data_IF_133799346382
#
_entry.id   IF_133799346382
#
_cell.length_a   1.000
_cell.length_b   1.000
_cell.length_c   1.000
_cell.angle_alpha   90.00
_cell.angle_beta   90.00
_cell.angle_gamma   90.00
#
_symmetry.space_group_name_H-M   'P 1'
#
loop_
_entity.id
_entity.type
_entity.pdbx_description
1 polymer ?
#
# COMPACT_ATOMS: atom_id res chain seq x y z
N UNK A 1 18.96 3.84 101.81
CA UNK A 1 17.56 3.84 100.66
C UNK A 1 18.19 3.60 99.11
N UNK A 2 18.46 2.52 98.75
CA UNK A 2 18.97 2.02 97.80
C UNK A 2 17.87 1.62 96.89
N UNK A 3 18.02 2.53 95.26
CA UNK A 3 16.78 2.06 94.66
C UNK A 3 17.74 1.32 93.99
N UNK A 4 16.78 -0.12 93.35
CA UNK A 4 17.26 -1.10 92.62
C UNK A 4 16.24 -0.84 91.37
N UNK A 5 17.16 -0.44 90.11
CA UNK A 5 16.39 -0.57 89.01
C UNK A 5 16.43 -1.93 87.95
N UNK A 6 15.70 -2.60 87.81
CA UNK A 6 15.58 -3.71 87.07
C UNK A 6 16.02 -3.47 85.61
N UNK A 7 17.09 -4.63 85.67
CA UNK A 7 17.84 -4.15 84.07
C UNK A 7 16.44 -4.96 83.09
N UNK A 8 15.65 -6.07 83.02
CA UNK A 8 14.52 -7.11 82.00
C UNK A 8 13.71 -5.99 80.85
N UNK A 9 13.30 -4.78 81.35
CA UNK A 9 12.63 -4.21 80.31
C UNK A 9 13.67 -3.57 78.49
N UNK A 10 14.74 -3.65 78.80
CA UNK A 10 15.61 -3.01 77.63
C UNK A 10 16.02 -4.16 76.46
N UNK A 11 15.67 -5.22 77.12
CA UNK A 11 15.81 -6.65 76.09
C UNK A 11 14.82 -7.21 75.47
N UNK A 12 13.49 -7.08 76.01
CA UNK A 12 12.64 -7.90 74.96
C UNK A 12 12.20 -5.92 73.95
N UNK A 13 12.48 -5.16 74.08
CA UNK A 13 12.15 -4.31 73.18
C UNK A 13 13.22 -4.17 72.02
N UNK A 14 14.29 -5.00 72.11
CA UNK A 14 15.13 -5.10 70.71
C UNK A 14 15.05 -6.44 70.30
N UNK A 15 14.56 -7.49 70.79
CA UNK A 15 14.19 -8.70 70.51
C UNK A 15 12.88 -8.13 69.68
N UNK A 16 12.14 -7.65 70.02
CA UNK A 16 10.65 -7.83 69.12
C UNK A 16 10.45 -6.21 67.83
N UNK A 17 11.72 -5.37 67.97
CA UNK A 17 12.36 -5.03 66.44
C UNK A 17 12.82 -5.83 65.45
N UNK A 18 14.17 -6.52 65.96
CA UNK A 18 14.84 -7.38 64.97
C UNK A 18 13.47 -8.30 64.64
N UNK A 19 12.99 -8.85 65.16
CA UNK A 19 11.56 -9.76 64.47
C UNK A 19 10.83 -8.57 63.59
N UNK A 20 10.46 -7.92 63.82
CA UNK A 20 9.78 -7.16 63.00
C UNK A 20 10.22 -6.59 61.91
N UNK A 21 11.80 -6.48 61.86
CA UNK A 21 12.05 -6.18 60.84
C UNK A 21 12.79 -7.77 60.17
N UNK A 22 13.12 -8.45 60.74
CA UNK A 22 12.89 -9.74 59.88
C UNK A 22 11.24 -10.09 59.24
N UNK A 23 10.88 -9.53 59.73
CA UNK A 23 9.22 -9.73 59.05
C UNK A 23 8.90 -9.05 57.94
N UNK A 24 9.51 -7.90 57.97
CA UNK A 24 9.28 -6.87 56.84
C UNK A 24 10.26 -7.25 55.62
N UNK A 25 11.41 -7.78 55.91
CA UNK A 25 12.15 -7.90 54.74
C UNK A 25 11.87 -9.09 54.56
N UNK A 26 11.47 -10.34 55.25
CA UNK A 26 10.48 -11.65 54.51
C UNK A 26 9.13 -11.20 53.70
N UNK A 27 8.66 -10.40 53.95
CA UNK A 27 7.59 -9.70 53.48
C UNK A 27 7.32 -9.20 51.75
N UNK A 28 8.83 -8.15 52.14
CA UNK A 28 9.15 -7.89 50.59
C UNK A 28 9.53 -8.34 49.93
N UNK A 29 10.51 -9.72 49.96
CA UNK A 29 11.64 -10.53 49.23
C UNK A 29 10.11 -11.90 48.83
N UNK A 30 9.67 -11.95 49.95
CA UNK A 30 7.89 -12.94 49.15
C UNK A 30 7.35 -11.84 47.85
N UNK A 31 6.67 -10.58 48.06
CA UNK A 31 6.27 -9.65 47.21
C UNK A 31 7.19 -9.74 45.85
N UNK A 32 8.28 -9.39 46.23
CA UNK A 32 9.42 -8.95 45.30
C UNK A 32 9.20 -10.79 44.28
N UNK A 33 9.48 -11.76 44.78
CA UNK A 33 9.48 -13.27 43.78
C UNK A 33 8.17 -13.32 43.29
N UNK A 34 7.09 -12.81 43.66
CA UNK A 34 5.85 -12.66 43.12
C UNK A 34 5.65 -12.27 42.08
N UNK A 35 6.43 -10.61 42.21
CA UNK A 35 6.31 -9.76 41.14
C UNK A 35 7.18 -10.24 39.69
N UNK A 36 8.35 -10.70 40.21
CA UNK A 36 9.24 -11.77 39.34
C UNK A 36 8.35 -12.31 38.42
N UNK A 37 7.30 -13.96 39.58
CA UNK A 37 6.92 -14.80 38.54
C UNK A 37 6.10 -14.47 37.94
N UNK A 38 5.05 -13.41 38.17
CA UNK A 38 4.03 -12.69 37.56
C UNK A 38 4.73 -11.90 36.37
N UNK A 39 6.09 -11.49 36.42
CA UNK A 39 6.57 -10.89 35.15
C UNK A 39 6.71 -11.93 33.91
N UNK A 40 7.43 -12.88 35.01
CA UNK A 40 7.75 -14.15 34.41
C UNK A 40 7.13 -14.76 33.23
N UNK A 41 5.70 -14.90 34.02
CA UNK A 41 4.55 -15.90 33.54
C UNK A 41 3.87 -15.09 32.10
N UNK A 42 3.96 -13.61 32.67
CA UNK A 42 3.49 -12.56 31.39
C UNK A 42 4.27 -12.99 30.10
N UNK A 43 5.62 -13.02 30.35
CA UNK A 43 6.15 -12.84 29.31
C UNK A 43 6.06 -14.05 28.95
N UNK A 44 6.01 -15.37 29.78
CA UNK A 44 6.02 -16.51 28.69
C UNK A 44 4.68 -16.77 28.63
N UNK A 45 3.47 -15.98 28.67
CA UNK A 45 2.39 -16.29 28.47
C UNK A 45 2.93 -15.56 26.68
N UNK A 46 3.09 -14.36 26.74
CA UNK A 46 3.22 -13.54 25.40
C UNK A 46 3.94 -14.25 24.49
N UNK A 47 4.96 -14.98 24.93
CA UNK A 47 6.12 -15.77 24.00
C UNK A 47 5.61 -17.30 23.67
N UNK A 48 4.52 -17.49 24.11
CA UNK A 48 4.21 -18.57 23.80
C UNK A 48 2.64 -18.48 23.07
N UNK A 49 1.78 -17.58 23.13
CA UNK A 49 0.85 -16.64 22.26
C UNK A 49 1.64 -16.60 20.91
N UNK A 50 2.72 -16.21 20.98
CA UNK A 50 4.20 -15.67 19.29
C UNK A 50 4.57 -17.14 19.12
N UNK A 51 4.41 -18.48 19.87
CA UNK A 51 5.00 -19.45 19.23
C UNK A 51 3.94 -20.19 18.85
N UNK A 52 2.58 -20.23 18.81
CA UNK A 52 1.59 -20.07 18.21
C UNK A 52 1.44 -19.42 16.59
N UNK A 53 2.24 -20.40 15.30
CA UNK A 53 2.41 -19.36 13.87
C UNK A 53 1.30 -18.91 13.39
N UNK A 54 0.74 -18.44 12.28
CA UNK A 54 -0.39 -18.07 11.87
C UNK A 54 -1.38 -18.86 11.71
N UNK A 55 -2.04 -18.99 12.11
CA UNK A 55 -4.09 -19.53 12.03
C UNK A 55 -3.85 -19.61 10.34
N UNK A 56 -3.93 -21.15 10.16
CA UNK A 56 -4.14 -21.63 8.84
C UNK A 56 -5.60 -20.94 7.69
N UNK A 57 -4.80 -20.08 6.70
CA UNK A 57 -6.21 -19.95 5.89
C UNK A 57 -7.57 -20.29 5.99
N UNK A 58 -7.83 -21.43 6.00
CA UNK A 58 -8.77 -22.09 6.02
C UNK A 58 -9.42 -22.60 7.42
N UNK A 59 -8.76 -22.02 8.37
CA UNK A 59 -9.26 -22.68 9.74
C UNK A 59 -11.27 -21.85 10.23
N UNK A 60 -11.42 -22.49 10.96
CA UNK A 60 -12.96 -21.79 11.14
C UNK A 60 -12.64 -20.17 11.47
N UNK A 61 -11.58 -20.40 12.75
CA UNK A 61 -11.55 -18.64 13.21
C UNK A 61 -11.19 -17.77 12.11
N UNK A 62 -10.51 -18.51 11.00
CA UNK A 62 -10.00 -17.51 9.80
C UNK A 62 -11.07 -16.97 9.22
N UNK A 63 -12.04 -18.38 9.11
CA UNK A 63 -13.34 -17.70 7.70
C UNK A 63 -13.91 -16.80 8.53
N UNK A 64 -14.41 -17.13 10.06
CA UNK A 64 -14.87 -15.94 10.84
C UNK A 64 -14.48 -14.22 10.72
N UNK A 65 -13.01 -14.03 11.04
CA UNK A 65 -12.28 -13.22 10.68
C UNK A 65 -12.59 -12.55 10.05
N UNK A 66 -12.54 -12.78 8.33
CA UNK A 66 -12.89 -12.86 7.08
C UNK A 66 -14.22 -12.48 6.86
N UNK A 67 -14.82 -13.11 7.53
CA UNK A 67 -16.50 -12.88 7.01
C UNK A 67 -16.79 -11.77 7.58
N UNK A 68 -16.12 -11.53 9.24
CA UNK A 68 -16.10 -9.77 9.65
C UNK A 68 -15.80 -8.57 8.63
N UNK A 69 -15.03 -8.62 7.87
CA UNK A 69 -14.81 -7.76 6.94
C UNK A 69 -15.89 -8.23 5.82
N UNK A 70 -16.06 -9.34 5.43
CA UNK A 70 -16.75 -9.38 3.87
C UNK A 70 -18.58 -8.83 3.53
N UNK A 71 -18.70 -9.26 5.32
CA UNK A 71 -19.97 -8.65 5.10
C UNK A 71 -20.43 -7.58 5.54
N UNK A 72 -19.60 -6.72 5.60
CA UNK A 72 -19.56 -5.21 5.46
C UNK A 72 -19.67 -4.35 4.48
N UNK A 73 -20.86 -3.87 3.70
CA UNK A 73 -20.99 -4.12 2.09
C UNK A 73 -20.49 -2.40 1.84
N UNK A 74 -20.52 -1.39 2.92
CA UNK A 74 -20.20 -0.33 2.38
C UNK A 74 -19.39 0.01 4.06
N UNK A 75 -18.37 0.94 3.43
CA UNK A 75 -17.61 1.83 4.23
C UNK A 75 -18.04 2.10 5.45
N UNK A 76 -19.13 3.06 5.40
CA UNK A 76 -20.51 3.97 6.07
C UNK A 76 -20.89 3.14 7.08
N UNK A 77 -21.38 1.55 7.25
CA UNK A 77 -21.56 0.90 8.42
C UNK A 77 -20.49 -0.02 9.51
N UNK A 78 -19.51 0.79 9.14
CA UNK A 78 -18.49 0.26 10.38
C UNK A 78 -17.72 1.07 10.70
N UNK A 79 -17.21 1.46 12.49
CA UNK A 79 -17.04 2.61 12.61
C UNK A 79 -14.99 2.01 12.62
N UNK A 80 -14.46 3.26 11.86
CA UNK A 80 -13.29 3.43 11.30
C UNK A 80 -12.42 2.55 12.77
N UNK A 81 -12.06 2.40 13.60
CA UNK A 81 -11.93 1.62 15.39
C UNK A 81 -12.22 0.28 14.97
N UNK A 82 -13.50 -0.01 14.74
CA UNK A 82 -13.79 -1.24 14.75
C UNK A 82 -13.16 -1.52 13.44
N UNK A 83 -13.25 -1.32 12.37
CA UNK A 83 -12.62 -1.83 10.51
C UNK A 83 -11.48 -1.73 11.37
N UNK A 84 -10.49 -1.24 11.94
CA UNK A 84 -8.49 -1.59 12.09
C UNK A 84 -8.90 -2.45 13.27
N UNK A 85 -9.67 -2.90 14.10
CA UNK A 85 -9.83 -3.93 15.27
C UNK A 85 -9.81 -5.15 14.24
N UNK A 86 -11.12 -5.55 13.33
CA UNK A 86 -11.17 -6.34 12.60
C UNK A 86 -9.77 -6.81 11.33
N UNK A 87 -9.40 -5.94 10.80
CA UNK A 87 -8.09 -6.16 10.42
C UNK A 87 -7.01 -6.51 11.22
N UNK A 88 -7.06 -5.95 12.38
CA UNK A 88 -5.55 -6.56 13.17
C UNK A 88 -5.93 -7.81 13.20
N UNK A 89 -6.94 -8.16 13.45
CA UNK A 89 -7.57 -9.44 14.18
C UNK A 89 -7.07 -10.15 13.02
N UNK A 90 -7.59 -9.91 11.92
CA UNK A 90 -7.05 -10.89 10.94
C UNK A 90 -5.78 -10.98 10.08
N UNK A 91 -5.16 -10.63 10.75
CA UNK A 91 -3.11 -10.40 10.43
C UNK A 91 -2.85 -11.33 11.19
N UNK A 92 -3.32 -12.89 12.18
CA UNK A 92 -2.96 -13.30 12.88
C UNK A 92 -3.18 -14.65 12.03
N UNK A 93 -4.01 -14.37 10.53
CA UNK A 93 -4.27 -15.61 9.79
C UNK A 93 -3.19 -15.56 8.61
N UNK A 94 -2.57 -16.66 8.13
CA UNK A 94 -1.79 -17.15 6.82
C UNK A 94 -2.51 -16.02 6.16
N UNK A 95 -1.75 -15.89 4.89
CA UNK A 95 -2.78 -15.28 3.79
C UNK A 95 -2.43 -16.41 2.48
N UNK A 96 -3.20 -16.65 2.08
CA UNK A 96 -3.14 -17.71 0.83
C UNK A 96 -4.01 -16.98 -0.43
N UNK A 97 -3.72 -17.28 -1.84
CA UNK A 97 -4.51 -16.50 -2.62
C UNK A 97 -5.36 -17.62 -3.09
N UNK A 98 -6.84 -17.08 -3.18
CA UNK A 98 -7.91 -18.12 -3.24
C UNK A 98 -8.29 -18.50 -5.43
N UNK A 99 -7.28 -19.35 -5.95
CA UNK A 99 -7.52 -18.95 -7.34
C UNK A 99 -8.96 -18.85 -7.99
N UNK A 100 -9.83 -19.41 -7.34
CA UNK A 100 -10.61 -19.49 -7.72
C UNK A 100 -11.92 -18.13 -8.09
N UNK A 101 -11.66 -17.46 -6.47
CA UNK A 101 -12.17 -16.02 -6.87
C UNK A 101 -11.55 -15.03 -7.19
N UNK A 102 -9.91 -15.11 -7.51
CA UNK A 102 -9.49 -14.65 -8.08
C UNK A 102 -9.57 -14.44 -9.84
N UNK A 103 -9.82 -16.31 -9.51
CA UNK A 103 -10.05 -16.24 -11.61
C UNK A 103 -11.21 -15.60 -12.03
N UNK A 104 -12.34 -15.54 -10.80
CA UNK A 104 -13.87 -14.95 -11.42
C UNK A 104 -13.58 -13.62 -11.32
N UNK A 105 -12.74 -13.12 -10.48
CA UNK A 105 -12.45 -11.61 -10.37
C UNK A 105 -12.01 -10.85 -11.95
N UNK A 106 -11.00 -11.54 -11.81
CA UNK A 106 -10.05 -11.35 -13.43
C UNK A 106 -10.90 -11.52 -14.62
N UNK A 107 -11.93 -12.04 -14.90
CA UNK A 107 -12.62 -12.56 -15.47
C UNK A 107 -13.55 -11.43 -16.32
N UNK A 108 -14.03 -11.32 -14.41
CA UNK A 108 -14.97 -9.71 -15.00
C UNK A 108 -13.90 -8.62 -15.52
N UNK A 109 -12.90 -8.32 -14.42
CA UNK A 109 -11.99 -6.98 -15.34
C UNK A 109 -11.86 -7.55 -16.74
N UNK A 110 -11.94 -8.89 -17.06
CA UNK A 110 -11.08 -8.58 -18.69
C UNK A 110 -12.44 -8.88 -19.17
N UNK A 111 -13.56 -8.46 -19.44
CA UNK A 111 -14.83 -8.65 -19.69
C UNK A 111 -15.60 -6.83 -19.45
N UNK A 112 -14.84 -6.41 -18.46
CA UNK A 112 -15.12 -4.84 -18.62
C UNK A 112 -13.79 -3.81 -19.59
N UNK A 113 -12.82 -4.20 -19.17
CA UNK A 113 -11.27 -3.30 -19.27
C UNK A 113 -10.45 -3.74 -20.01
N UNK A 114 -10.26 -4.91 -20.07
CA UNK A 114 -9.12 -5.70 -20.12
C UNK A 114 -7.95 -4.75 -20.95
N UNK A 115 -6.99 -5.18 -19.47
CA UNK A 115 -5.76 -4.16 -19.42
C UNK A 115 -4.57 -4.83 -20.69
N UNK A 116 -4.96 -6.32 -20.84
CA UNK A 116 -3.93 -6.53 -22.19
C UNK A 116 -4.28 -6.11 -22.98
N UNK A 117 -4.91 -5.77 -23.57
CA UNK A 117 -5.75 -5.44 -25.03
C UNK A 117 -5.63 -3.95 -25.08
N UNK A 118 -5.90 -3.12 -23.81
CA UNK A 118 -6.04 -1.53 -23.53
C UNK A 118 -5.66 -0.48 -22.53
N UNK A 119 -4.72 -1.56 -21.64
CA UNK A 119 -4.24 -0.53 -20.85
C UNK A 119 -3.16 0.66 -21.58
N UNK A 120 -2.49 0.59 -22.28
CA UNK A 120 -1.92 1.50 -23.09
C UNK A 120 -2.71 1.91 -24.46
N UNK A 121 -2.11 3.18 -24.74
CA UNK A 121 -2.45 3.13 -26.29
C UNK A 121 -0.92 2.56 -27.38
N UNK A 122 -1.23 1.81 -28.08
CA UNK A 122 -0.25 0.79 -29.12
C UNK A 122 -1.10 1.83 -30.54
N UNK A 123 0.13 1.31 -31.67
CA UNK A 123 -0.11 1.81 -32.72
C UNK A 123 -1.36 0.70 -33.43
N UNK A 124 -1.32 -0.32 -32.90
CA UNK A 124 -2.64 -1.65 -33.40
C UNK A 124 -4.20 -1.23 -32.89
N UNK A 125 -4.02 -0.95 -31.47
CA UNK A 125 -5.32 -0.45 -31.26
C UNK A 125 -5.66 0.77 -31.40
N UNK A 126 -4.61 2.05 -31.48
CA UNK A 126 -4.82 3.17 -31.54
C UNK A 126 -4.13 3.81 -33.14
N UNK A 127 -4.70 3.45 -33.98
CA UNK A 127 -4.20 3.56 -35.34
C UNK A 127 -4.33 4.91 -35.71
N UNK A 128 -3.37 5.45 -37.01
CA UNK A 128 -2.94 6.91 -37.27
C UNK A 128 -4.28 7.29 -37.39
N UNK A 129 -4.47 8.60 -37.64
CA UNK A 129 -6.16 9.03 -38.11
C UNK A 129 -6.96 9.00 -36.50
N UNK A 130 -7.13 8.00 -35.82
CA UNK A 130 -8.10 8.03 -34.95
C UNK A 130 -8.44 9.08 -34.04
N UNK A 131 -9.67 9.29 -33.95
CA UNK A 131 -10.53 10.60 -33.25
C UNK A 131 -10.36 10.08 -31.74
N UNK A 132 -10.07 10.46 -30.52
CA UNK A 132 -9.72 9.81 -29.42
C UNK A 132 -10.48 10.34 -28.53
N UNK A 133 -11.38 10.30 -27.85
CA UNK A 133 -12.30 10.81 -27.23
C UNK A 133 -11.16 10.96 -25.82
N UNK A 134 -11.43 12.21 -24.79
CA UNK A 134 -11.00 12.33 -24.00
C UNK A 134 -11.93 12.02 -22.67
N UNK A 135 -10.96 11.37 -21.50
CA UNK A 135 -11.27 10.23 -20.13
C UNK A 135 -12.75 11.58 -19.66
N UNK A 136 -12.29 12.80 -19.25
CA UNK A 136 -13.08 13.89 -18.60
C UNK A 136 -13.88 14.92 -19.91
N UNK A 137 -12.85 15.25 -20.55
CA UNK A 137 -13.80 16.18 -21.73
C UNK A 137 -14.39 15.73 -22.57
N UNK A 138 -15.87 15.07 -22.65
CA UNK A 138 -16.63 14.57 -23.64
C UNK A 138 -16.76 15.00 -24.65
N UNK A 139 -16.59 16.71 -24.87
CA UNK A 139 -16.53 17.27 -26.11
C UNK A 139 -15.21 17.56 -27.42
N UNK A 140 -14.17 17.13 -26.30
CA UNK A 140 -12.90 17.14 -26.51
C UNK A 140 -12.41 15.69 -27.60
N UNK A 141 -12.03 15.71 -29.22
CA UNK A 141 -11.32 15.04 -29.55
C UNK A 141 -10.00 15.53 -29.94
N UNK A 142 -8.72 14.36 -29.60
CA UNK A 142 -7.10 14.14 -30.20
C UNK A 142 -7.52 13.64 -31.31
N UNK A 143 -7.05 14.11 -32.17
CA UNK A 143 -6.65 13.35 -33.02
C UNK A 143 -5.19 12.81 -33.45
N UNK A 144 -5.21 11.38 -34.18
CA UNK A 144 -3.84 11.33 -33.59
C UNK A 144 -2.72 11.25 -34.73
N UNK A 145 -2.04 12.41 -34.68
CA UNK A 145 -1.35 12.56 -36.03
C UNK A 145 0.12 11.73 -36.40
N UNK A 146 0.55 12.01 -37.26
CA UNK A 146 2.30 10.82 -37.45
C UNK A 146 3.08 11.10 -36.23
N UNK A 147 3.20 12.42 -35.94
CA UNK A 147 4.30 12.17 -34.85
C UNK A 147 3.75 11.62 -33.20
N UNK A 148 2.58 11.60 -32.81
CA UNK A 148 2.33 11.00 -31.45
C UNK A 148 2.42 9.50 -31.80
N UNK A 149 1.91 9.37 -32.98
CA UNK A 149 1.11 8.19 -33.34
C UNK A 149 2.89 7.50 -33.30
N UNK A 150 3.85 7.65 -33.74
CA UNK A 150 5.50 7.09 -33.73
C UNK A 150 5.64 7.15 -32.22
N UNK A 151 5.22 7.49 -31.37
CA UNK A 151 5.24 7.32 -29.69
C UNK A 151 4.60 6.50 -29.24
N UNK A 152 3.84 5.43 -29.77
CA UNK A 152 3.15 4.71 -29.62
C UNK A 152 3.83 3.33 -29.97
N UNK A 153 3.89 2.04 -28.78
CA UNK A 153 4.14 0.87 -28.84
C UNK A 153 3.31 0.24 -30.01
N UNK A 154 4.24 -0.87 -30.79
CA UNK A 154 3.37 -1.35 -31.93
C UNK A 154 2.72 -2.05 -31.81
N UNK A 155 2.56 -2.94 -30.31
CA UNK A 155 1.87 -3.59 -29.67
C UNK A 155 1.67 -3.73 -28.39
N UNK A 156 0.74 -4.17 -27.33
CA UNK A 156 0.50 -4.18 -26.24
C UNK A 156 1.82 -5.06 -25.76
N UNK A 157 2.66 -4.38 -24.78
CA UNK A 157 4.33 -5.08 -24.45
C UNK A 157 3.84 -5.96 -23.32
N UNK A 158 2.28 -6.39 -22.84
CA UNK A 158 2.07 -7.44 -21.65
C UNK A 158 1.07 -8.37 -21.68
N UNK A 159 0.68 -9.20 -21.62
CA UNK A 159 -0.01 -10.47 -22.12
C UNK A 159 -0.94 -10.42 -20.67
N UNK A 160 -1.61 -11.37 -20.85
CA UNK A 160 -3.11 -11.62 -19.63
C UNK A 160 -2.49 -12.69 -18.95
N UNK A 161 -1.80 -12.58 -17.18
CA UNK A 161 -1.03 -13.70 -16.21
C UNK A 161 0.39 -13.78 -16.36
N UNK A 162 0.91 -12.57 -17.18
CA UNK A 162 2.28 -13.08 -17.87
C UNK A 162 3.17 -13.27 -16.70
N UNK A 163 3.30 -12.53 -15.27
CA UNK A 163 3.66 -13.02 -14.10
C UNK A 163 3.22 -13.26 -13.23
N UNK A 164 3.94 -14.39 -12.47
CA UNK A 164 3.80 -14.90 -11.37
C UNK A 164 3.09 -13.94 -10.43
N UNK A 165 4.23 -13.06 -9.63
CA UNK A 165 4.17 -12.61 -8.32
C UNK A 165 4.22 -11.04 -8.73
N UNK A 166 3.37 -9.81 -8.36
CA UNK A 166 3.43 -8.44 -9.10
C UNK A 166 3.37 -8.12 -7.20
N UNK A 167 4.13 -7.00 -7.20
CA UNK A 167 3.67 -5.99 -6.32
C UNK A 167 3.29 -4.30 -6.85
N UNK A 168 2.57 -3.74 -6.24
CA UNK A 168 1.98 -2.67 -6.32
C UNK A 168 2.04 -1.96 -5.42
N UNK A 169 2.68 -1.00 -5.47
CA UNK A 169 3.50 0.04 -4.07
C UNK A 169 2.51 1.46 -4.36
N UNK A 170 2.11 1.78 -3.82
CA UNK A 170 1.40 3.12 -3.15
C UNK A 170 2.36 3.77 -2.29
N UNK A 171 2.03 5.11 -1.97
CA UNK A 171 3.01 5.98 -1.33
C UNK A 171 2.42 6.14 0.00
N UNK A 172 1.46 5.43 0.56
CA UNK A 172 1.24 5.87 1.76
C UNK A 172 2.36 5.59 3.19
N UNK A 173 1.47 6.47 3.72
CA UNK A 173 3.16 6.64 5.21
C UNK A 173 3.04 5.52 5.74
N UNK A 174 2.03 4.51 5.45
CA UNK A 174 2.32 2.92 6.33
C UNK A 174 3.45 2.38 5.76
N UNK A 175 3.86 2.44 4.76
CA UNK A 175 5.54 2.08 4.60
C UNK A 175 6.19 2.07 5.35
N UNK A 176 6.24 3.88 5.77
CA UNK A 176 7.24 4.04 7.26
C UNK A 176 7.82 3.29 7.81
N UNK A 177 8.75 2.39 7.95
CA UNK A 177 9.79 1.62 8.72
C UNK A 177 8.98 0.18 8.71
N UNK A 178 8.46 0.30 7.57
CA UNK A 178 7.78 -1.49 7.24
C UNK A 178 8.74 -2.55 6.78
N UNK A 179 9.98 -2.25 6.70
CA UNK A 179 11.13 -3.19 6.16
C UNK A 179 10.76 -3.48 5.20
N UNK A 180 9.30 -3.55 3.99
CA UNK A 180 8.95 -4.34 2.92
C UNK A 180 9.73 -4.10 2.09
N UNK A 181 11.06 -3.56 1.94
CA UNK A 181 11.42 -3.40 0.79
C UNK A 181 12.48 -4.55 -0.26
N UNK A 182 12.46 -5.55 0.50
CA UNK A 182 12.95 -6.94 -0.35
C UNK A 182 12.17 -7.65 -0.62
N UNK A 183 10.88 -8.14 0.22
CA UNK A 183 9.72 -8.55 -0.28
C UNK A 183 9.33 -7.77 -1.58
N UNK A 184 9.34 -6.21 -1.51
CA UNK A 184 8.75 -5.50 -3.41
C UNK A 184 9.45 -6.21 -3.90
N UNK A 185 11.12 -5.96 -3.78
CA UNK A 185 11.86 -6.07 -5.12
C UNK A 185 12.00 -7.98 -5.14
N UNK A 186 11.31 -8.89 -4.52
CA UNK A 186 11.60 -10.29 -4.68
C UNK A 186 10.32 -10.06 -5.57
N UNK A 187 9.45 -9.32 -6.34
CA UNK A 187 8.09 -9.63 -7.04
C UNK A 187 8.77 -9.69 -8.82
N UNK A 188 7.76 -10.43 -9.60
CA UNK A 188 8.32 -10.66 -11.22
C UNK A 188 7.96 -8.94 -11.66
N UNK A 189 7.19 -8.29 -10.85
CA UNK A 189 6.93 -7.13 -11.71
C UNK A 189 6.60 -5.91 -10.81
N UNK A 190 6.99 -4.98 -10.88
CA UNK A 190 6.66 -3.88 -9.73
C UNK A 190 6.29 -2.54 -10.45
N UNK A 191 4.97 -2.27 -9.80
CA UNK A 191 4.39 -0.78 -10.19
C UNK A 191 4.48 0.05 -9.38
N UNK A 192 4.98 1.10 -9.59
CA UNK A 192 4.68 2.68 -8.57
C UNK A 192 4.17 3.46 -9.30
N UNK A 193 3.53 4.29 -7.89
CA UNK A 193 2.15 5.48 -8.03
C UNK A 193 3.40 6.67 -7.66
N UNK A 194 3.40 8.15 -9.24
CA UNK A 194 4.10 9.05 -9.08
C UNK A 194 5.40 9.19 -8.48
N UNK A 195 6.00 8.82 -9.49
CA UNK A 195 7.89 9.21 -9.08
C UNK A 195 7.86 9.59 -7.28
N UNK A 196 7.93 8.63 -6.63
CA UNK A 196 8.07 8.68 -5.22
C UNK A 196 10.00 8.13 -5.17
N UNK A 197 10.39 9.10 -3.61
CA UNK A 197 11.34 8.74 -3.44
C UNK A 197 11.91 7.51 -3.28
N UNK A 198 12.83 6.61 -4.15
CA UNK A 198 13.11 5.29 -3.85
C UNK A 198 14.84 5.34 -3.58
N UNK A 199 15.56 6.37 -2.57
CA UNK A 199 17.07 6.44 -2.45
C UNK A 199 17.10 6.05 -1.28
N UNK A 200 18.48 5.99 -0.94
CA UNK A 200 19.02 5.49 0.04
C UNK A 200 18.37 4.96 1.54
N UNK A 201 17.58 6.14 1.38
CA UNK A 201 17.12 6.67 2.83
C UNK A 201 15.63 5.40 2.66
N UNK A 202 14.92 5.22 1.66
CA UNK A 202 13.90 4.65 1.91
C UNK A 202 13.89 2.93 1.09
N UNK A 203 15.03 2.81 0.86
CA UNK A 203 14.87 1.20 0.50
C UNK A 203 14.76 0.18 1.21
N UNK A 204 14.88 0.66 2.66
CA UNK A 204 14.64 -0.55 3.58
C UNK A 204 13.13 -1.03 3.67
N UNK A 205 12.25 -0.05 3.40
CA UNK A 205 10.91 0.26 3.51
C UNK A 205 10.17 -0.07 2.28
N UNK A 206 10.59 0.50 1.12
CA UNK A 206 10.10 0.37 -0.03
C UNK A 206 10.64 -0.19 -1.56
N UNK A 207 11.97 -0.45 -1.23
CA UNK A 207 13.37 -1.65 -2.17
C UNK A 207 13.11 -0.34 -3.13
N UNK A 208 14.17 -1.14 -4.16
CA UNK A 208 14.39 0.12 -6.09
C UNK A 208 14.18 -0.38 -6.60
N UNK A 209 13.24 -1.79 -7.06
CA UNK A 209 12.92 -2.46 -8.34
C UNK A 209 11.48 -1.74 -8.72
N UNK A 210 12.02 -1.47 -9.85
CA UNK A 210 10.54 -0.84 -10.46
C UNK A 210 10.80 -1.84 -12.17
N UNK A 211 9.20 -1.71 -12.67
CA UNK A 211 9.45 -2.49 -13.89
C UNK A 211 8.03 -1.16 -14.38
N UNK A 212 7.43 -0.60 -13.55
CA UNK A 212 6.35 0.84 -14.03
C UNK A 212 6.65 1.81 -13.24
N UNK A 213 6.33 3.22 -13.95
CA UNK A 213 6.12 4.23 -12.57
C UNK A 213 5.20 5.33 -13.19
N UNK A 214 4.50 5.63 -12.66
CA UNK A 214 3.61 6.59 -12.77
C UNK A 214 3.49 7.96 -12.67
N UNK A 215 3.56 8.93 -13.92
CA UNK A 215 3.93 10.24 -13.62
C UNK A 215 2.84 11.22 -13.70
N UNK A 216 2.06 11.33 -12.83
CA UNK A 216 0.90 13.00 -13.05
C UNK A 216 0.92 13.91 -13.32
N UNK A 217 0.09 14.56 -14.61
CA UNK A 217 0.89 15.77 -14.93
C UNK A 217 0.71 16.89 -13.64
N UNK A 218 -0.22 16.50 -12.75
CA UNK A 218 0.39 17.80 -11.38
C UNK A 218 2.07 17.39 -11.05
N UNK A 219 2.61 16.90 -10.91
CA UNK A 219 4.09 16.74 -11.03
C UNK A 219 4.82 17.31 -11.83
N UNK A 220 4.62 16.75 -13.19
CA UNK A 220 5.20 17.58 -13.94
C UNK A 220 4.72 19.07 -13.86
N UNK A 221 3.84 19.41 -13.54
CA UNK A 221 3.29 20.80 -13.42
C UNK A 221 4.03 21.94 -12.66
N UNK A 222 3.62 21.05 -11.11
CA UNK A 222 3.83 21.48 -9.69
C UNK A 222 5.51 21.53 -9.13
N UNK A 223 5.70 20.28 -9.63
CA UNK A 223 7.08 19.74 -9.27
C UNK A 223 8.39 19.92 -10.63
N UNK A 224 8.10 20.34 -12.03
CA UNK A 224 9.41 20.47 -12.96
C UNK A 224 9.01 21.29 -13.82
N UNK A 225 7.94 22.34 -13.46
CA UNK A 225 7.76 24.08 -14.31
C UNK A 225 7.07 23.41 -15.48
N UNK A 226 6.31 22.51 -15.73
CA UNK A 226 5.91 21.98 -17.14
C UNK A 226 6.90 21.56 -17.64
N UNK A 227 8.41 21.09 -17.83
CA UNK A 227 9.46 20.64 -18.33
C UNK A 227 9.98 21.85 -19.32
N UNK A 228 9.53 23.03 -18.99
CA UNK A 228 10.21 24.72 -19.82
C UNK A 228 11.81 24.23 -19.46
N UNK A 229 12.25 24.59 -18.13
CA UNK A 229 13.99 24.83 -17.85
C UNK A 229 14.22 23.98 -16.48
N UNK A 230 13.40 22.72 -16.79
CA UNK A 230 13.77 21.76 -15.66
C UNK A 230 13.56 20.24 -16.16
N UNK A 231 13.80 20.14 -17.66
CA UNK A 231 14.04 18.85 -18.11
C UNK A 231 15.25 18.15 -17.56
N UNK A 232 16.46 19.10 -17.49
CA UNK A 232 17.33 17.96 -16.72
C UNK A 232 17.35 17.20 -15.11
N UNK A 233 16.40 18.06 -13.82
CA UNK A 233 15.91 17.77 -12.64
C UNK A 233 14.67 16.81 -13.07
N UNK A 234 14.14 17.00 -14.10
CA UNK A 234 13.19 15.64 -14.13
C UNK A 234 13.83 14.23 -14.46
N UNK A 235 14.71 14.27 -15.72
CA UNK A 235 15.57 13.22 -16.05
C UNK A 235 16.52 12.59 -14.85
N UNK A 236 17.13 13.30 -13.94
CA UNK A 236 17.73 12.59 -13.11
C UNK A 236 16.91 12.18 -11.63
N UNK A 237 15.77 12.35 -11.87
CA UNK A 237 14.62 11.63 -10.81
C UNK A 237 14.52 10.95 -11.46
N UNK A 238 13.87 10.51 -12.91
CA UNK A 238 13.86 9.28 -13.91
C UNK A 238 14.87 8.26 -13.56
N UNK A 239 16.14 8.36 -13.79
CA UNK A 239 17.36 7.99 -13.67
C UNK A 239 17.39 6.97 -12.42
N UNK A 240 16.80 7.40 -11.12
CA UNK A 240 16.76 6.65 -10.10
C UNK A 240 15.74 5.20 -10.53
N UNK A 241 15.12 5.06 -11.62
CA UNK A 241 14.20 4.14 -12.03
C UNK A 241 14.56 3.06 -13.14
N UNK A 242 15.95 3.41 -13.77
CA UNK A 242 16.71 2.53 -14.52
C UNK A 242 16.05 2.54 -15.66
N UNK A 243 15.33 1.33 -15.69
CA UNK A 243 14.64 1.29 -17.32
C UNK A 243 13.54 0.95 -17.54
N UNK A 244 13.28 1.49 -16.19
CA UNK A 244 11.30 1.59 -15.79
C UNK A 244 10.36 1.66 -16.78
N UNK A 245 9.51 1.46 -17.51
CA UNK A 245 8.53 2.33 -18.47
C UNK A 245 7.58 3.23 -17.17
N UNK A 246 7.58 4.29 -18.50
CA UNK A 246 7.33 6.18 -17.52
C UNK A 246 5.66 5.83 -17.52
N UNK A 247 4.43 5.77 -17.31
CA UNK A 247 3.40 5.82 -17.56
C UNK A 247 2.44 7.46 -17.03
N UNK A 248 1.92 7.31 -17.94
CA UNK A 248 1.46 8.97 -18.31
C UNK A 248 0.12 8.84 -18.71
N UNK A 249 -1.17 9.46 -17.87
CA UNK A 249 -2.54 10.04 -18.38
C UNK A 249 -2.93 11.19 -19.44
N UNK A 250 -1.72 10.60 -20.41
CA UNK A 250 -2.07 11.59 -21.38
C UNK A 250 -3.21 12.13 -22.15
N UNK A 251 -4.01 11.51 -22.32
CA UNK A 251 -5.39 11.56 -22.70
C UNK A 251 -6.67 12.05 -21.86
N UNK A 252 -6.21 12.42 -20.46
CA UNK A 252 -7.57 13.00 -19.72
C UNK A 252 -8.16 14.23 -20.27
N UNK A 253 -7.88 15.17 -20.22
CA UNK A 253 -7.76 16.45 -20.89
C UNK A 253 -6.57 16.86 -21.99
N UNK A 254 -6.75 18.14 -22.56
CA UNK A 254 -6.15 18.96 -23.68
C UNK A 254 -4.92 19.14 -23.12
N UNK A 255 -5.12 19.56 -21.59
CA UNK A 255 -3.42 19.94 -20.76
C UNK A 255 -2.39 19.10 -20.31
N UNK A 256 -3.38 17.73 -20.13
CA UNK A 256 -2.74 16.88 -19.85
C UNK A 256 -1.93 16.04 -20.98
N UNK A 257 -2.61 16.08 -22.07
CA UNK A 257 -1.75 15.66 -23.43
C UNK A 257 -0.29 16.70 -23.67
N UNK A 258 -0.46 17.86 -23.71
CA UNK A 258 0.89 18.46 -24.42
C UNK A 258 1.99 18.55 -22.74
N UNK A 259 1.27 18.04 -21.63
CA UNK A 259 2.56 18.18 -20.73
C UNK A 259 3.04 16.38 -20.52
N UNK A 260 2.13 15.61 -21.17
CA UNK A 260 2.60 14.51 -21.65
C UNK A 260 4.01 14.00 -22.35
N UNK A 261 3.45 14.50 -23.86
CA UNK A 261 4.10 14.45 -24.59
C UNK A 261 5.37 15.04 -24.50
N UNK A 262 5.88 16.30 -23.21
CA UNK A 262 6.84 16.76 -22.92
C UNK A 262 7.45 15.91 -21.99
N UNK A 263 7.19 15.02 -21.80
CA UNK A 263 7.98 13.74 -20.48
C UNK A 263 8.60 13.28 -22.09
N UNK A 264 8.20 12.48 -23.21
CA UNK A 264 8.80 12.71 -24.14
C UNK A 264 9.99 12.67 -24.73
N UNK A 265 9.74 14.30 -24.94
CA UNK A 265 10.95 14.98 -25.81
C UNK A 265 12.00 15.44 -24.70
N UNK A 266 11.43 15.71 -23.58
CA UNK A 266 12.49 15.43 -22.48
C UNK A 266 13.54 14.13 -22.28
N UNK A 267 12.81 13.28 -22.59
CA UNK A 267 13.82 12.00 -22.56
C UNK A 267 14.64 11.65 -23.83
N UNK A 268 13.93 12.21 -25.03
CA UNK A 268 14.62 11.85 -26.50
C UNK A 268 15.38 13.03 -25.97
N UNK A 269 15.82 14.41 -25.51
CA UNK A 269 16.39 15.02 -24.95
C UNK A 269 18.32 14.86 -24.83
N UNK A 270 17.97 13.50 -23.68
CA UNK A 270 18.53 13.12 -22.91
C UNK A 270 19.42 11.75 -23.63
N UNK A 271 18.77 11.05 -25.08
CA UNK A 271 19.14 9.79 -25.64
C UNK A 271 18.71 8.37 -24.31
N UNK A 272 17.36 8.71 -23.70
CA UNK A 272 17.18 8.13 -22.60
C UNK A 272 16.37 6.90 -23.27
N UNK A 273 16.75 5.59 -23.18
CA UNK A 273 15.97 4.58 -23.59
C UNK A 273 14.84 4.29 -23.18
N UNK A 274 14.54 4.87 -21.62
CA UNK A 274 13.07 4.63 -20.67
C UNK A 274 11.52 4.15 -21.87
N UNK A 275 10.96 3.12 -21.71
CA UNK A 275 9.93 3.59 -23.10
C UNK A 275 9.16 4.35 -21.87
N UNK A 276 8.27 5.01 -23.05
CA UNK A 276 7.30 6.12 -22.55
C UNK A 276 5.68 5.62 -23.16
N UNK A 277 4.84 5.24 -21.72
CA UNK A 277 3.48 4.48 -22.73
C UNK A 277 2.39 5.18 -22.09
N UNK A 278 1.18 5.53 -22.67
CA UNK A 278 0.43 6.32 -21.99
C UNK A 278 -1.32 5.33 -21.71
N UNK A 279 -1.64 6.04 -20.97
CA UNK A 279 -3.11 5.21 -20.63
C UNK A 279 -4.06 5.43 -21.70
N UNK A 280 -4.69 4.01 -22.57
CA UNK A 280 -5.72 4.53 -23.36
C UNK A 280 -7.20 5.08 -22.64
N UNK A 281 -7.57 5.78 -22.72
CA UNK A 281 -8.70 6.45 -22.29
C UNK A 281 -10.25 5.97 -22.24
N UNK A 282 -10.17 4.73 -23.48
CA UNK A 282 -11.25 4.02 -23.09
C UNK A 282 -10.70 2.75 -22.24
N UNK A 283 -9.82 2.75 -21.96
CA UNK A 283 -9.59 1.92 -20.47
C UNK A 283 -9.97 2.24 -19.24
N UNK A 284 -9.98 3.82 -19.19
CA UNK A 284 -10.07 4.19 -17.85
C UNK A 284 -10.90 4.66 -17.41
N UNK A 285 -12.20 5.10 -18.94
CA UNK A 285 -13.67 5.43 -18.96
C UNK A 285 -14.19 3.92 -18.57
N UNK A 286 -13.98 3.06 -18.88
CA UNK A 286 -14.74 1.58 -18.59
C UNK A 286 -13.92 1.33 -17.39
N UNK A 287 -13.06 1.64 -16.48
CA UNK A 287 -12.61 1.06 -15.12
C UNK A 287 -13.06 2.04 -14.27
N UNK A 288 -13.74 3.27 -14.82
CA UNK A 288 -14.22 4.50 -13.67
C UNK A 288 -15.68 4.04 -13.41
N UNK A 289 -16.43 3.60 -14.69
CA UNK A 289 -17.80 2.94 -14.72
C UNK A 289 -17.61 1.78 -13.38
N UNK A 290 -16.88 0.74 -13.88
CA UNK A 290 -16.51 -0.39 -13.35
C UNK A 290 -16.82 -0.34 -11.55
N UNK A 291 -15.65 0.81 -10.94
CA UNK A 291 -15.58 0.66 -9.89
C UNK A 291 -16.62 1.44 -9.55
N UNK A 292 -17.04 2.63 -10.38
CA UNK A 292 -18.66 3.03 -9.71
C UNK A 292 -19.80 2.12 -9.64
N UNK A 293 -19.79 1.36 -10.24
CA UNK A 293 -20.57 0.07 -9.63
C UNK A 293 -20.26 -0.43 -8.65
N UNK A 294 -19.10 -0.99 -8.50
CA UNK A 294 -18.45 -1.60 -6.85
C UNK A 294 -18.57 -0.47 -5.84
N UNK A 295 -19.27 0.83 -5.83
CA UNK A 295 -19.79 1.82 -4.83
C UNK A 295 -18.08 2.62 -4.72
N UNK A 296 -17.28 2.95 -5.71
CA UNK A 296 -16.22 3.64 -5.53
C UNK A 296 -17.07 5.53 -6.28
N UNK A 297 -17.63 5.64 -5.35
CA UNK A 297 -17.68 7.07 -6.39
C UNK A 297 -16.51 8.09 -5.64
N UNK A 298 -15.92 8.47 -6.76
CA UNK A 298 -15.08 9.73 -6.85
C UNK A 298 -15.61 10.71 -8.14
N UNK A 299 -14.53 11.72 -8.37
CA UNK A 299 -14.47 12.76 -9.44
C UNK A 299 -13.32 11.50 -10.18
N UNK A 300 -12.42 10.99 -9.85
CA UNK A 300 -11.82 9.95 -10.88
C UNK A 300 -11.02 8.87 -9.85
N UNK A 301 -11.16 7.94 -10.08
CA UNK A 301 -10.53 7.16 -9.50
C UNK A 301 -9.27 6.63 -9.31
N UNK A 302 -8.30 6.52 -8.10
CA UNK A 302 -6.38 6.98 -8.07
C UNK A 302 -6.34 6.40 -9.10
N UNK A 303 -4.59 6.75 -9.18
CA UNK A 303 -3.61 6.03 -10.35
C UNK A 303 -3.03 5.05 -9.05
N UNK A 304 -3.35 4.88 -7.87
CA UNK A 304 -3.12 3.18 -7.43
C UNK A 304 -3.99 2.02 -7.94
N UNK A 305 -5.64 2.71 -7.67
CA UNK A 305 -6.79 1.66 -7.88
C UNK A 305 -6.50 1.42 -9.25
N UNK A 306 -6.20 1.94 -10.20
CA UNK A 306 -6.09 1.96 -11.98
C UNK A 306 -4.96 0.85 -12.12
N UNK A 307 -3.44 0.66 -10.79
CA UNK A 307 -2.71 0.10 -10.77
C UNK A 307 -2.69 -1.43 -10.86
N UNK A 308 -3.55 -1.37 -9.03
CA UNK A 308 -4.22 -2.64 -8.87
C UNK A 308 -4.94 -3.24 -9.86
N UNK A 309 -6.11 -2.50 -10.48
CA UNK A 309 -6.55 -3.62 -11.42
C UNK A 309 -6.05 -4.18 -12.51
N UNK A 310 -5.01 -3.41 -13.23
CA UNK A 310 -4.26 -3.30 -14.32
C UNK A 310 -2.89 -5.07 -14.02
N UNK A 311 -2.52 -4.77 -12.63
CA UNK A 311 -2.00 -5.65 -11.92
C UNK A 311 -2.64 -7.03 -12.18
N UNK A 312 -3.85 -6.95 -11.63
CA UNK A 312 -5.00 -8.52 -11.57
C UNK A 312 -5.32 -9.00 -13.00
N UNK A 313 -5.02 -7.87 -13.74
CA UNK A 313 -5.24 -9.13 -14.94
C UNK A 313 -3.88 -9.16 -15.55
N UNK A 314 -2.87 -8.92 -15.28
CA UNK A 314 -1.48 -9.29 -16.11
C UNK A 314 -0.40 -9.83 -14.91
N UNK A 315 -1.10 -10.24 -13.99
CA UNK A 315 -0.57 -10.95 -12.95
C UNK A 315 -0.84 -11.95 -12.12
N UNK A 316 -0.17 -13.75 -12.16
CA UNK A 316 -1.48 -14.59 -11.16
C UNK A 316 -1.68 -14.16 -9.55
N UNK A 317 -0.84 -13.25 -8.95
CA UNK A 317 -0.67 -13.11 -7.76
C UNK A 317 -0.60 -11.66 -7.39
N UNK A 318 -1.08 -10.91 -6.55
CA UNK A 318 -0.86 -9.14 -6.16
C UNK A 318 -0.49 -8.97 -4.77
N UNK A 319 0.26 -8.16 -4.74
CA UNK A 319 0.60 -7.46 -3.13
C UNK A 319 0.88 -6.16 -3.65
N UNK A 320 -0.34 -5.41 -2.36
CA UNK A 320 -0.24 -4.59 -2.39
C UNK A 320 0.76 -3.74 -1.22
N UNK A 321 1.03 -2.86 -1.61
CA UNK A 321 2.12 -2.25 -0.31
C UNK A 321 2.22 -0.98 -0.22
N UNK A 322 2.01 -0.14 0.90
CA UNK A 322 1.41 1.51 0.89
C UNK A 322 0.19 2.41 0.57
N UNK A 323 -0.89 0.93 0.51
CA UNK A 323 -2.33 1.04 0.32
C UNK A 323 -3.03 1.54 1.77
N UNK A 324 -2.84 2.80 2.59
CA UNK A 324 -3.52 2.83 3.66
C UNK A 324 -3.81 4.46 3.41
N UNK A 325 -4.95 4.87 3.33
CA UNK A 325 -5.54 5.93 3.34
C UNK A 325 -6.43 6.76 4.58
N UNK A 326 -5.78 6.31 5.59
CA UNK A 326 -6.64 6.72 6.89
C UNK A 326 -5.12 6.90 7.67
N UNK A 327 -5.46 8.03 8.53
CA UNK A 327 -4.54 9.14 9.40
C UNK A 327 -4.04 8.25 10.32
N UNK A 328 -4.13 7.28 11.00
CA UNK A 328 -3.41 6.25 11.95
C UNK A 328 -3.64 4.70 11.36
N UNK A 329 -2.27 4.06 11.48
CA UNK A 329 -2.17 2.42 10.89
C UNK A 329 -3.25 1.92 11.86
N UNK A 330 -3.13 0.46 11.47
CA UNK A 330 -4.25 -0.50 12.32
C UNK A 330 -4.27 -0.39 13.58
N UNK A 331 -3.11 -0.07 13.93
CA UNK A 331 -2.65 -0.32 15.87
C UNK A 331 -2.98 1.37 16.23
N UNK A 332 -3.45 2.24 16.02
CA UNK A 332 -3.88 3.19 16.29
C UNK A 332 -2.73 3.94 16.31
N UNK A 333 -1.33 4.12 15.80
CA UNK A 333 -0.37 5.31 15.75
C UNK A 333 -0.78 6.17 14.25
N UNK A 334 -0.39 7.44 14.85
CA UNK A 334 -0.66 8.23 13.91
C UNK A 334 0.40 7.95 12.54
N UNK A 335 -0.01 7.97 11.35
CA UNK A 335 1.45 8.21 10.42
C UNK A 335 0.83 9.24 9.55
N UNK A 336 1.88 9.64 8.54
CA UNK A 336 1.98 10.62 7.66
C UNK A 336 1.54 9.86 6.23
N UNK A 337 0.72 11.23 5.79
CA UNK A 337 -0.02 10.98 4.24
C UNK A 337 0.92 9.82 3.25
N UNK A 338 1.96 10.01 3.04
CA UNK A 338 3.17 9.67 2.40
C UNK A 338 4.39 9.13 3.14
N UNK A 339 5.10 8.23 2.79
CA UNK A 339 6.15 7.47 3.68
C UNK A 339 7.42 8.58 3.91
N UNK A 340 7.11 9.88 2.34
CA UNK A 340 8.12 10.86 2.32
C UNK A 340 8.12 11.76 2.64
N UNK A 341 7.01 12.17 2.75
CA UNK A 341 6.12 13.95 3.58
C UNK A 341 4.84 13.11 3.27
N UNK A 342 3.90 14.53 4.66
CA UNK A 342 2.74 14.82 5.28
C UNK A 342 1.56 15.17 3.99
N UNK A 343 1.95 15.82 3.00
CA UNK A 343 1.08 16.70 2.19
C UNK A 343 -0.11 15.84 2.00
N UNK A 344 -1.26 16.82 2.09
CA UNK A 344 -2.73 16.05 2.11
C UNK A 344 -3.26 15.92 0.64
N UNK A 345 -3.87 15.32 0.00
CA UNK A 345 -4.52 15.30 -1.18
C UNK A 345 -5.68 16.07 -1.04
N UNK A 346 -6.02 16.88 -2.24
CA UNK A 346 -6.97 17.92 -2.80
C UNK A 346 -8.20 17.04 -1.92
N UNK A 347 -9.41 17.44 -0.98
CA UNK A 347 -10.20 16.96 -0.63
C UNK A 347 -11.77 16.52 -1.75
N UNK A 348 -11.87 15.56 -1.58
CA UNK A 348 -13.21 15.14 -2.80
C UNK A 348 -12.78 14.50 -3.76
N UNK A 349 -11.08 14.47 -4.51
CA UNK A 349 -10.92 14.22 -5.78
C UNK A 349 -10.97 12.93 -6.18
N UNK A 350 -10.60 12.14 -5.15
CA UNK A 350 -10.46 10.72 -5.17
C UNK A 350 -11.37 9.91 -3.56
N UNK A 351 -11.82 8.55 -3.76
CA UNK A 351 -12.38 8.09 -2.95
C UNK A 351 -11.69 7.16 -2.03
N UNK A 352 -10.13 7.63 -2.32
CA UNK A 352 -9.18 6.63 -1.33
C UNK A 352 -9.60 5.26 -0.05
N UNK A 353 -10.36 6.39 0.61
CA UNK A 353 -10.72 4.88 1.97
C UNK A 353 -11.55 3.79 1.14
N UNK A 354 -12.66 4.28 0.15
CA UNK A 354 -13.49 3.38 -0.50
C UNK A 354 -12.67 2.59 -1.34
N UNK A 355 -11.99 3.31 -1.66
CA UNK A 355 -10.72 1.97 -2.48
C UNK A 355 -9.89 1.26 -1.70
N UNK A 356 -9.80 1.65 -0.78
CA UNK A 356 -8.99 0.68 0.62
C UNK A 356 -10.06 -0.22 1.06
N UNK A 357 -10.92 0.13 1.24
CA UNK A 357 -12.14 -0.76 1.77
C UNK A 357 -12.35 -1.79 0.92
N UNK A 358 -12.24 -1.54 -0.41
CA UNK A 358 -12.57 -2.69 -1.81
C UNK A 358 -11.15 -3.71 -1.59
N UNK A 359 -9.89 -3.00 -1.04
CA UNK A 359 -9.02 -4.32 -1.24
C UNK A 359 -8.61 -4.65 0.33
N UNK A 360 -9.45 -4.35 1.12
CA UNK A 360 -9.47 -5.14 2.32
C UNK A 360 -10.65 -6.61 2.25
N UNK A 361 -11.33 -6.45 1.51
CA UNK A 361 -12.30 -7.26 0.93
C UNK A 361 -11.73 -7.81 -0.37
N UNK A 362 -10.88 -7.62 -1.21
CA UNK A 362 -10.23 -8.44 -2.15
C UNK A 362 -9.41 -9.43 -0.57
N UNK A 363 -8.78 -8.88 -0.08
CA UNK A 363 -7.78 -9.59 0.73
C UNK A 363 -8.37 -10.69 1.36
N UNK A 364 -9.59 -10.30 2.00
CA UNK A 364 -10.11 -11.23 2.86
C UNK A 364 -10.98 -12.19 2.06
N UNK A 365 -10.85 -12.32 0.31
CA UNK A 365 -11.88 -13.32 -0.02
C UNK A 365 -10.53 -13.91 -1.11
N UNK A 366 -8.73 -13.37 -0.65
CA UNK A 366 -7.45 -14.18 -1.14
C UNK A 366 -7.67 -13.96 -2.67
N UNK A 367 -7.80 -12.53 -3.30
CA UNK A 367 -7.77 -12.03 -4.49
C UNK A 367 -6.67 -11.43 -5.02
N UNK A 368 -6.32 -10.77 -3.94
CA UNK A 368 -4.49 -9.89 -3.96
C UNK A 368 -4.53 -10.06 -2.47
N UNK A 369 -3.49 -9.78 -2.11
CA UNK A 369 -2.93 -9.34 -0.71
C UNK A 369 -2.55 -8.11 -0.29
N UNK A 370 -2.90 -7.20 0.93
CA UNK A 370 -2.41 -5.77 1.45
C UNK A 370 -1.72 -6.12 2.39
N UNK A 371 -0.47 -5.59 2.26
CA UNK A 371 0.29 -5.30 3.91
C UNK A 371 0.36 -4.10 4.53
N UNK A 372 -0.01 -4.59 5.56
CA UNK A 372 0.45 -3.23 6.42
C UNK A 372 0.93 -3.36 7.92
N UNK A 373 1.41 -4.23 7.95
CA UNK A 373 2.29 -4.72 8.91
C UNK A 373 3.98 -4.94 8.54
N UNK A 374 4.85 -4.92 9.79
CA UNK A 374 6.33 -5.18 8.98
C UNK A 374 6.34 -6.36 8.48
N UNK A 375 6.93 -6.60 7.23
CA UNK A 375 7.42 -7.66 6.43
C UNK A 375 8.92 -8.18 7.07
N UNK A 376 8.41 -9.17 7.63
CA UNK A 376 9.41 -10.15 8.23
C UNK A 376 10.38 -10.64 7.17
N UNK A 377 11.54 -10.08 7.18
CA UNK A 377 12.56 -11.34 6.75
C UNK A 377 13.25 -12.16 7.69
N UNK A 378 13.10 -13.28 6.92
CA UNK A 378 13.54 -14.17 7.52
C UNK A 378 14.63 -14.62 7.07
#
# INVERSE_FOLDING_TARGET
MGYYSDPTSSRDLLGNRTLLFIFVCAFAVVTLVQQILYGRNYYLRRYFEFYEGPLEFNSSKCLELRRGITDVKVLSMVKQTELFERWKNLQMCKWEINVTEANIFKSTLFRCCNAPAFLFTTQKNTPLGTKLKYEVDTSGIFHINQEVFRMFPKEMPYSRSQFKKCAVVGNGGILKNSRCGREIDSADFVFRCNLPPISEKYIVDVGVKTDIVTVNPSIITERFHKLEKWRKPFFNVLQNYENASVLLPAFYNTRNTDVSIRVRYALDDFESQQPVYFFHPQYLINLSRYWLNQGVRAKRISTGLILVTAALELCEEVHLFGFWAFPMNPSGIYITHHYYDNVKPRPGFHAMPSEIFNFLHMHSKGILRVHTDVCNCC
#
